data_IF_128211904194
#
_entry.id   IF_128211904194
#
_cell.length_a   1.000
_cell.length_b   1.000
_cell.length_c   1.000
_cell.angle_alpha   90.00
_cell.angle_beta   90.00
_cell.angle_gamma   90.00
#
_symmetry.space_group_name_H-M   'P 1'
#
loop_
_entity.id
_entity.type
_entity.pdbx_description
1 polymer ?
#
# COMPACT_ATOMS: atom_id res chain seq x y z
N UNK A 1 -10.55 6.88 -8.22
CA UNK A 1 -10.55 5.68 -8.22
C UNK A 1 -8.84 5.24 -8.46
N UNK A 2 -8.16 4.51 -7.96
CA UNK A 2 -6.77 4.53 -7.26
C UNK A 2 -6.13 4.06 -8.84
N UNK A 3 -4.91 3.68 -8.73
CA UNK A 3 -4.24 3.21 -9.79
C UNK A 3 -3.54 2.38 -8.89
N UNK A 4 -3.43 0.97 -9.52
CA UNK A 4 -3.11 -0.46 -8.94
C UNK A 4 -2.42 -0.48 -9.67
N UNK A 5 -1.00 -1.34 -9.23
CA UNK A 5 0.03 -1.78 -9.70
C UNK A 5 0.91 -3.22 -8.82
N UNK A 6 1.05 -4.03 -9.42
CA UNK A 6 1.78 -5.27 -9.03
C UNK A 6 3.02 -5.63 -9.27
N UNK A 7 3.79 -6.02 -8.48
CA UNK A 7 5.64 -6.29 -8.80
C UNK A 7 5.93 -7.06 -7.77
N UNK A 8 7.46 -7.28 -7.69
CA UNK A 8 8.03 -8.08 -6.48
C UNK A 8 9.14 -7.49 -6.61
N UNK A 9 9.45 -6.82 -5.12
CA UNK A 9 10.55 -6.26 -4.63
C UNK A 9 10.64 -4.94 -3.80
N UNK A 10 9.48 -5.20 -3.25
CA UNK A 10 9.03 -4.56 -1.87
C UNK A 10 10.23 -4.39 -1.02
N UNK A 11 10.60 -3.74 -0.62
CA UNK A 11 10.19 -2.22 -0.32
C UNK A 11 10.84 -1.29 -1.00
N UNK A 12 11.91 -1.63 -2.09
CA UNK A 12 12.25 -0.79 -3.19
C UNK A 12 10.72 -0.79 -4.51
N UNK A 13 10.83 0.57 -4.45
CA UNK A 13 9.49 1.29 -5.88
C UNK A 13 9.67 0.48 -6.87
N UNK A 14 8.52 0.49 -7.59
CA UNK A 14 8.30 -0.55 -8.89
C UNK A 14 9.01 0.70 -9.38
N UNK A 15 9.36 -0.08 -10.75
CA UNK A 15 9.40 0.60 -12.10
C UNK A 15 8.85 1.56 -12.82
N UNK A 16 9.35 2.88 -13.07
CA UNK A 16 8.58 3.88 -13.64
C UNK A 16 8.40 4.86 -12.41
N UNK A 17 8.59 4.40 -11.00
CA UNK A 17 9.08 5.34 -10.02
C UNK A 17 10.37 5.35 -9.39
N UNK A 18 10.64 6.43 -8.84
CA UNK A 18 12.23 7.12 -8.24
C UNK A 18 12.18 7.00 -6.79
N UNK A 19 11.33 6.88 -5.87
CA UNK A 19 11.12 7.06 -4.59
C UNK A 19 10.13 6.38 -3.99
N UNK A 20 10.23 5.42 -2.61
CA UNK A 20 8.96 4.77 -1.94
C UNK A 20 9.29 5.17 -0.40
N UNK A 21 8.14 5.66 0.01
CA UNK A 21 8.60 6.45 1.15
C UNK A 21 6.96 5.52 2.08
N UNK A 22 7.24 4.78 2.73
CA UNK A 22 5.81 3.92 3.32
C UNK A 22 6.49 3.90 4.93
N UNK A 23 5.34 3.64 5.84
CA UNK A 23 5.38 3.17 6.84
C UNK A 23 4.05 1.89 7.50
N UNK A 24 4.44 0.98 8.18
CA UNK A 24 3.35 -0.16 8.81
C UNK A 24 2.62 0.59 9.45
N UNK A 25 1.15 0.37 8.86
CA UNK A 25 -0.09 0.97 9.21
C UNK A 25 -0.55 -0.12 9.89
N UNK A 26 -0.83 -1.37 9.58
CA UNK A 26 -1.39 -2.49 10.01
C UNK A 26 -1.13 -3.32 9.59
N UNK A 27 -1.53 -4.18 10.34
CA UNK A 27 -0.85 -5.82 10.06
C UNK A 27 -2.59 -6.81 10.66
N UNK A 28 -3.01 -7.78 9.66
CA UNK A 28 -3.86 -8.38 9.91
C UNK A 28 -3.55 -9.86 9.53
N UNK A 29 -4.11 -10.33 10.68
CA UNK A 29 -3.22 -11.83 11.09
C UNK A 29 -4.86 -12.48 10.71
N UNK A 30 -4.58 -13.23 10.05
CA UNK A 30 -6.09 -14.72 10.08
C UNK A 30 -5.35 -16.19 10.18
N UNK A 31 -6.19 -16.87 10.95
CA UNK A 31 -5.21 -17.71 11.06
C UNK A 31 -5.19 -19.16 9.96
N UNK A 32 -6.10 -19.00 8.96
CA UNK A 32 -6.06 -20.02 7.67
C UNK A 32 -5.24 -18.51 6.55
N UNK A 33 -5.09 -17.67 6.37
CA UNK A 33 -4.09 -17.32 5.31
C UNK A 33 -3.11 -16.28 6.10
N UNK A 34 -1.48 -16.09 4.94
CA UNK A 34 -0.32 -15.38 5.18
C UNK A 34 -0.72 -14.54 5.93
N UNK A 35 -0.25 -13.78 6.53
CA UNK A 35 -0.19 -12.22 7.43
C UNK A 35 -0.53 -11.44 5.91
N UNK A 36 -1.45 -10.38 6.28
CA UNK A 36 -1.48 -9.21 5.55
C UNK A 36 -1.30 -8.08 5.68
N UNK A 37 -0.18 -7.32 5.33
CA UNK A 37 0.56 -5.99 5.86
C UNK A 37 0.17 -4.92 5.05
N UNK A 38 -0.26 -3.64 5.53
CA UNK A 38 -0.93 -2.75 5.29
C UNK A 38 -0.19 -1.58 5.68
N UNK A 39 0.94 -1.06 4.40
CA UNK A 39 1.94 0.19 4.53
C UNK A 39 1.38 1.19 4.11
N UNK A 40 1.48 2.43 4.26
CA UNK A 40 0.62 3.98 3.83
C UNK A 40 2.37 4.81 4.15
N UNK A 41 2.00 5.65 2.89
CA UNK A 41 2.86 6.84 2.39
C UNK A 41 3.12 7.15 1.11
N UNK A 42 3.88 7.36 0.69
CA UNK A 42 3.93 8.06 -0.46
C UNK A 42 5.27 7.74 -1.48
N UNK A 43 4.91 7.76 -3.11
CA UNK A 43 5.84 7.45 -3.99
C UNK A 43 6.36 8.88 -5.13
N UNK A 44 7.25 8.97 -5.34
CA UNK A 44 7.51 10.31 -6.26
C UNK A 44 7.48 9.31 -7.85
N UNK A 45 6.69 9.83 -8.51
CA UNK A 45 7.00 9.96 -9.99
C UNK A 45 7.25 10.96 -10.56
N UNK A 46 8.04 10.96 -11.04
CA UNK A 46 8.73 12.11 -11.69
C UNK A 46 9.09 13.27 -11.10
N UNK A 47 8.37 14.44 -10.76
CA UNK A 47 8.30 15.24 -9.98
C UNK A 47 7.31 15.23 -8.79
N UNK A 48 6.23 14.29 -8.92
CA UNK A 48 5.27 14.54 -8.08
C UNK A 48 4.93 13.56 -7.21
N UNK A 49 4.82 13.73 -5.85
CA UNK A 49 4.63 12.76 -4.76
C UNK A 49 3.15 12.66 -4.58
N UNK A 50 2.85 11.27 -4.77
CA UNK A 50 1.73 10.69 -4.64
C UNK A 50 0.98 10.26 -3.59
N UNK A 51 0.02 10.22 -3.15
CA UNK A 51 -0.48 9.20 -1.81
C UNK A 51 -0.37 7.43 -2.36
N UNK A 52 0.00 6.86 -1.13
CA UNK A 52 -0.13 5.69 -1.72
C UNK A 52 -0.56 4.21 -0.69
N UNK A 53 -1.07 3.60 -0.94
CA UNK A 53 -1.04 2.20 0.22
C UNK A 53 -0.38 0.93 -0.37
N UNK A 54 0.41 0.27 0.39
CA UNK A 54 0.96 -0.57 -0.02
C UNK A 54 0.22 -1.88 0.89
N UNK A 55 -0.09 -3.13 -0.07
CA UNK A 55 -0.85 -4.40 0.58
C UNK A 55 0.47 -5.66 0.35
N UNK A 56 1.10 -6.01 1.06
CA UNK A 56 2.25 -6.98 1.30
C UNK A 56 1.26 -8.20 1.76
N UNK A 57 1.11 -9.14 1.13
CA UNK A 57 0.96 -10.84 1.80
C UNK A 57 2.34 -11.37 2.47
N UNK A 58 2.38 -11.44 3.29
CA UNK A 58 3.55 -12.26 3.96
C UNK A 58 3.77 -13.89 3.91
N UNK A 59 4.76 -14.14 2.92
CA UNK A 59 4.86 -15.18 2.08
C UNK A 59 5.06 -15.29 0.73
N UNK A 60 4.55 -14.36 0.13
CA UNK A 60 4.82 -13.92 -1.14
C UNK A 60 5.68 -12.86 -1.80
N UNK A 61 6.40 -12.85 -2.42
CA UNK A 61 7.08 -11.89 -3.00
C UNK A 61 6.60 -10.45 -4.13
N UNK A 62 5.16 -10.52 -3.85
CA UNK A 62 4.41 -9.50 -4.34
C UNK A 62 4.08 -8.70 -3.51
N UNK A 63 3.69 -7.54 -3.97
CA UNK A 63 3.23 -5.97 -3.40
C UNK A 63 1.83 -5.59 -3.96
N UNK A 64 1.16 -5.42 -3.79
CA UNK A 64 0.05 -4.35 -4.43
C UNK A 64 0.56 -2.98 -3.94
N UNK A 65 0.37 -2.00 -4.78
CA UNK A 65 -0.05 -0.65 -4.21
C UNK A 65 -0.78 0.46 -5.04
N UNK A 66 -1.74 0.77 -4.61
CA UNK A 66 -2.55 1.73 -4.66
C UNK A 66 -1.99 3.31 -4.54
N UNK A 67 -2.33 3.46 -6.01
CA UNK A 67 -1.80 5.38 -6.02
C UNK A 67 -3.12 5.84 -6.20
N UNK A 68 -3.33 7.08 -5.49
CA UNK A 68 -4.03 7.54 -5.39
C UNK A 68 -3.47 9.50 -5.45
N UNK A 69 -4.41 9.98 -6.26
CA UNK A 69 -4.46 11.65 -6.98
C UNK A 69 -4.38 12.54 -5.68
N UNK A 70 -4.76 12.47 -4.71
CA UNK A 70 -5.03 13.31 -3.77
C UNK A 70 -4.85 12.69 -2.37
N UNK A 71 -4.44 13.13 -1.16
CA UNK A 71 -4.79 12.94 0.42
C UNK A 71 -6.20 12.27 0.51
N UNK A 72 -7.34 13.29 0.53
CA UNK A 72 -8.57 13.05 0.52
C UNK A 72 -9.44 11.40 0.02
N UNK A 73 -8.31 10.97 -1.14
CA UNK A 73 -8.96 9.67 -1.54
C UNK A 73 -8.23 8.70 -0.70
N UNK A 74 -7.16 8.42 0.01
CA UNK A 74 -6.07 7.86 0.26
C UNK A 74 -6.75 8.13 2.11
N UNK A 75 -7.62 8.84 2.54
CA UNK A 75 -8.15 9.31 4.20
C UNK A 75 -9.44 8.45 4.16
N UNK A 76 -10.05 8.29 3.15
CA UNK A 76 -11.45 7.86 3.25
C UNK A 76 -11.48 6.34 3.05
N UNK A 77 -9.92 5.92 2.39
CA UNK A 77 -9.66 4.58 2.04
C UNK A 77 -9.13 4.08 3.29
N UNK A 78 -8.02 4.54 4.19
CA UNK A 78 -7.57 4.48 5.78
C UNK A 78 -9.05 4.26 6.62
N UNK A 79 -10.08 4.50 6.30
CA UNK A 79 -11.32 4.48 7.10
C UNK A 79 -12.13 3.39 6.53
N UNK A 80 -12.02 2.58 5.17
CA UNK A 80 -12.50 1.51 5.61
C UNK A 80 -11.24 0.32 5.80
N UNK A 81 -9.93 0.52 5.91
CA UNK A 81 -8.90 -0.07 6.11
C UNK A 81 -8.83 -0.40 7.56
N UNK A 82 -9.34 0.34 8.57
CA UNK A 82 -9.45 0.36 9.86
C UNK A 82 -10.80 -0.19 10.80
N UNK A 83 -12.04 -0.30 9.60
CA UNK A 83 -13.55 -0.59 10.16
C UNK A 83 -13.34 -2.06 9.71
N UNK A 84 -13.11 -2.40 8.55
CA UNK A 84 -12.89 -3.39 7.94
C UNK A 84 -12.79 -4.72 8.85
N UNK A 85 -11.61 -4.85 9.70
CA UNK A 85 -10.95 -5.97 10.74
C UNK A 85 -10.62 -5.37 12.03
N UNK A 86 -12.05 -4.90 12.72
CA UNK A 86 -12.20 -5.03 14.04
C UNK A 86 -12.82 -6.85 14.05
N UNK A 87 -11.70 -7.92 14.10
CA UNK A 87 -12.34 -8.78 15.26
C UNK A 87 -11.54 -8.85 16.16
#
# INVERSE_FOLDING_TARGET
MPRVIYWTGFPSPPTGFEDLRVVEYKRIFDMDLPPLVIYVGTVLEGKKELPVIVVVEEGENGAYMYIYESEKEIEEEKKIYAEAYQI
#
